data_IF_983372978149
#
_entry.id   IF_983372978149
#
_cell.length_a   1.000
_cell.length_b   1.000
_cell.length_c   1.000
_cell.angle_alpha   90.00
_cell.angle_beta   90.00
_cell.angle_gamma   90.00
#
_symmetry.space_group_name_H-M   'P 1'
#
loop_
_entity.id
_entity.type
_entity.pdbx_description
1 polymer ?
#
# COMPACT_ATOMS: atom_id res chain seq x y z
N UNK A 1 36.89 4.33 -11.36
CA UNK A 1 36.36 3.38 -10.67
C UNK A 1 35.79 3.59 -9.48
N UNK A 2 34.78 4.80 -9.56
CA UNK A 2 33.97 5.28 -8.45
C UNK A 2 33.24 3.95 -7.72
N UNK A 3 33.46 3.05 -7.02
CA UNK A 3 32.28 2.18 -5.85
C UNK A 3 30.87 3.16 -5.38
N UNK A 4 29.87 3.56 -6.18
CA UNK A 4 29.18 4.27 -6.09
C UNK A 4 28.39 3.48 -4.75
N UNK A 5 28.73 3.64 -3.81
CA UNK A 5 28.10 3.31 -2.18
C UNK A 5 26.79 3.28 -2.52
N UNK A 6 26.01 2.15 -2.17
CA UNK A 6 24.91 1.40 -1.70
C UNK A 6 24.10 2.56 -1.06
N UNK A 7 23.38 3.36 -1.08
CA UNK A 7 22.73 3.69 0.11
C UNK A 7 22.06 2.83 1.29
N UNK A 8 22.95 3.13 2.01
CA UNK A 8 22.23 2.35 3.58
C UNK A 8 20.44 2.40 3.59
N UNK A 9 19.98 1.99 4.23
CA UNK A 9 18.10 1.76 4.36
C UNK A 9 17.63 3.05 4.16
N UNK A 10 18.46 3.74 5.93
CA UNK A 10 18.14 4.87 6.15
C UNK A 10 18.35 5.89 5.79
N UNK A 11 19.23 6.02 4.18
CA UNK A 11 19.09 7.01 2.80
C UNK A 11 17.93 6.66 2.17
N UNK A 12 17.25 5.93 2.05
CA UNK A 12 16.35 5.86 0.93
C UNK A 12 14.99 5.63 0.91
N UNK A 13 14.99 5.16 2.55
CA UNK A 13 13.37 5.48 3.30
C UNK A 13 13.33 6.40 4.10
N UNK A 14 12.00 7.50 4.10
CA UNK A 14 11.55 8.32 4.72
C UNK A 14 10.38 7.63 6.06
N UNK A 15 10.44 7.82 7.40
CA UNK A 15 9.54 8.00 8.60
C UNK A 15 9.17 9.16 8.44
N UNK A 16 7.81 9.51 8.46
CA UNK A 16 7.45 10.53 8.71
C UNK A 16 5.87 10.24 9.71
N UNK A 17 5.72 11.31 10.41
CA UNK A 17 4.64 11.83 11.86
C UNK A 17 3.42 11.93 10.83
N UNK A 18 3.15 13.15 10.01
CA UNK A 18 2.13 13.66 9.17
C UNK A 18 1.83 13.23 7.73
N UNK A 19 0.92 13.28 7.23
CA UNK A 19 0.35 12.85 6.06
C UNK A 19 1.20 13.68 4.69
N UNK A 20 0.83 14.71 5.13
CA UNK A 20 2.18 16.19 4.26
C UNK A 20 3.41 15.43 4.14
N UNK A 21 3.75 14.85 5.15
CA UNK A 21 5.22 14.13 4.94
C UNK A 21 4.91 12.78 3.86
N UNK A 22 4.34 12.37 3.52
CA UNK A 22 4.12 11.37 2.09
C UNK A 22 4.55 11.87 0.89
N UNK A 23 4.71 13.48 0.80
CA UNK A 23 5.07 13.93 -0.14
C UNK A 23 6.70 13.75 -0.49
N UNK A 24 7.25 13.44 0.49
CA UNK A 24 8.70 13.42 0.17
C UNK A 24 9.32 12.45 -0.32
N UNK A 25 8.67 10.82 -1.33
CA UNK A 25 8.53 10.18 -1.98
C UNK A 25 9.48 10.46 -3.31
N UNK A 26 8.69 12.21 -3.61
CA UNK A 26 9.13 13.16 -4.47
C UNK A 26 10.76 13.43 -4.75
N UNK A 27 11.23 13.16 -3.53
CA UNK A 27 12.62 13.53 -3.77
C UNK A 27 13.83 12.47 -4.20
N UNK A 28 14.79 12.81 -4.78
CA UNK A 28 15.46 12.17 -5.47
C UNK A 28 15.74 10.57 -5.01
N UNK A 29 16.49 10.90 -3.33
CA UNK A 29 16.71 9.66 -3.16
C UNK A 29 15.56 8.66 -2.29
N UNK A 30 14.42 9.17 -2.67
CA UNK A 30 13.59 8.46 -1.36
C UNK A 30 12.84 7.72 -2.17
N UNK A 31 13.05 6.18 -2.28
CA UNK A 31 12.55 5.11 -2.94
C UNK A 31 11.46 4.55 -2.10
N UNK A 32 10.93 4.74 -0.60
CA UNK A 32 9.63 4.61 0.05
C UNK A 32 9.49 5.86 1.11
N UNK A 33 8.56 6.31 1.37
CA UNK A 33 7.88 7.15 2.08
C UNK A 33 7.18 6.19 3.69
N UNK A 34 7.33 6.04 4.59
CA UNK A 34 6.30 5.12 5.68
C UNK A 34 5.94 6.63 6.64
N UNK A 35 4.09 6.76 6.52
CA UNK A 35 3.75 7.38 7.60
C UNK A 35 3.34 6.53 8.88
N UNK A 36 4.36 7.16 9.90
CA UNK A 36 3.95 6.18 10.98
C UNK A 36 2.73 7.04 11.85
N UNK A 37 1.70 5.83 12.19
CA UNK A 37 0.54 6.67 13.04
C UNK A 37 0.25 5.21 14.05
N UNK A 38 -0.36 5.22 15.36
CA UNK A 38 -1.03 4.69 15.77
C UNK A 38 -2.80 4.76 15.38
N UNK A 39 -3.25 3.34 14.84
CA UNK A 39 -4.71 3.27 14.96
C UNK A 39 -5.42 3.37 15.92
N UNK A 40 -6.56 3.72 16.35
CA UNK A 40 -7.17 4.01 17.60
C UNK A 40 -7.52 2.42 18.15
N UNK A 41 -7.31 2.04 19.11
CA UNK A 41 -7.29 0.77 20.16
C UNK A 41 -8.65 -0.20 19.66
N UNK A 42 -9.79 0.72 19.54
CA UNK A 42 -10.76 0.33 19.65
C UNK A 42 -11.18 -0.23 17.86
N UNK A 43 -10.71 0.96 17.02
CA UNK A 43 -10.53 0.50 15.44
C UNK A 43 -9.75 -0.84 15.50
N UNK A 44 -9.13 -1.28 15.80
CA UNK A 44 -7.91 -1.96 15.60
C UNK A 44 -8.45 -3.42 16.33
N UNK A 45 -8.93 -3.42 17.10
CA UNK A 45 -9.43 -4.51 18.24
C UNK A 45 -10.76 -5.32 17.09
N UNK A 46 -11.67 -4.21 16.39
CA UNK A 46 -12.68 -4.17 15.87
C UNK A 46 -12.17 -4.80 14.44
N UNK A 47 -11.11 -4.34 13.76
CA UNK A 47 -10.96 -4.55 12.42
C UNK A 47 -10.09 -6.54 12.46
N UNK A 48 -9.62 -6.71 13.53
CA UNK A 48 -9.00 -7.89 14.00
C UNK A 48 -10.00 -8.92 14.39
N UNK A 49 -10.79 -8.78 14.82
CA UNK A 49 -11.80 -9.43 15.23
C UNK A 49 -12.67 -9.63 13.97
N UNK A 50 -12.91 -9.04 12.96
CA UNK A 50 -14.19 -9.28 12.26
C UNK A 50 -13.75 -10.70 11.69
N UNK A 51 -15.00 -11.63 11.01
CA UNK A 51 -15.01 -12.57 9.94
C UNK A 51 -14.64 -12.11 8.62
N UNK A 52 -13.28 -12.88 8.71
CA UNK A 52 -12.96 -12.73 6.67
C UNK A 52 -13.94 -12.39 5.89
N UNK A 53 -15.17 -13.06 5.68
CA UNK A 53 -16.14 -12.68 4.93
C UNK A 53 -16.35 -11.18 5.12
N UNK A 54 -16.55 -10.78 6.05
CA UNK A 54 -17.08 -9.60 6.11
C UNK A 54 -16.06 -8.48 5.73
N UNK A 55 -14.91 -8.74 5.67
CA UNK A 55 -13.58 -8.00 5.20
C UNK A 55 -14.06 -7.15 3.87
N UNK A 56 -13.96 -5.87 3.81
CA UNK A 56 -14.31 -5.31 2.76
C UNK A 56 -13.05 -6.00 1.14
N UNK A 57 -13.26 -6.37 0.05
CA UNK A 57 -12.59 -6.99 -1.23
C UNK A 57 -13.14 -6.15 -2.69
N UNK A 58 -12.48 -5.21 -2.96
CA UNK A 58 -12.71 -4.65 -4.25
C UNK A 58 -11.52 -4.02 -5.27
N UNK A 59 -11.91 -4.16 -6.09
CA UNK A 59 -10.62 -4.00 -7.12
C UNK A 59 -11.66 -3.16 -8.38
N UNK A 60 -11.41 -1.74 -8.55
CA UNK A 60 -11.42 -0.89 -9.27
C UNK A 60 -10.88 -0.02 -9.67
N UNK A 61 -11.12 1.02 -10.88
CA UNK A 61 -10.51 2.14 -11.61
C UNK A 61 -11.41 3.27 -11.06
N UNK A 62 -11.10 4.81 -10.50
CA UNK A 62 -12.21 5.42 -9.78
C UNK A 62 -11.30 7.01 -9.91
N UNK A 63 -12.19 7.84 -9.54
CA UNK A 63 -11.64 9.16 -9.15
C UNK A 63 -11.65 9.04 -7.61
N UNK A 64 -10.90 9.78 -7.37
CA UNK A 64 -10.46 10.13 -5.52
C UNK A 64 -11.88 10.21 -4.73
N UNK A 65 -12.60 11.40 -5.99
CA UNK A 65 -13.71 11.88 -4.88
C UNK A 65 -14.79 10.86 -4.74
N UNK A 66 -14.69 9.90 -5.97
CA UNK A 66 -15.59 8.75 -5.83
C UNK A 66 -15.47 7.59 -4.98
N UNK A 67 -14.03 7.73 -4.08
CA UNK A 67 -13.89 6.46 -3.47
C UNK A 67 -14.55 6.30 -2.34
N UNK A 68 -15.11 7.35 -1.59
CA UNK A 68 -15.68 7.10 -0.46
C UNK A 68 -17.27 6.78 -0.73
N UNK A 69 -18.16 6.92 -2.19
CA UNK A 69 -19.40 6.32 -1.89
C UNK A 69 -19.37 5.02 -2.58
N UNK A 70 -18.08 5.03 -3.55
CA UNK A 70 -17.85 3.46 -3.79
C UNK A 70 -17.37 2.34 -2.34
N UNK A 71 -16.67 3.18 -1.38
CA UNK A 71 -16.49 2.08 -0.08
C UNK A 71 -17.67 1.67 0.27
N UNK A 72 -18.42 2.58 0.80
CA UNK A 72 -20.09 2.24 1.76
C UNK A 72 -20.55 1.97 0.51
N UNK A 73 -20.87 1.18 -0.91
CA UNK A 73 -21.50 0.07 -1.21
C UNK A 73 -20.72 -1.15 -1.49
N UNK A 74 -19.42 -0.87 -1.19
CA UNK A 74 -18.83 -2.29 -0.92
C UNK A 74 -18.84 -3.19 0.53
N UNK A 75 -18.94 -2.12 1.61
CA UNK A 75 -18.89 -2.79 3.29
C UNK A 75 -19.89 -2.92 2.99
N UNK A 76 -21.17 -2.79 2.55
CA UNK A 76 -22.59 -2.98 2.28
C UNK A 76 -22.81 -4.64 1.98
N UNK A 77 -22.04 -4.46 0.60
CA UNK A 77 -22.15 -6.00 -0.38
C UNK A 77 -21.46 -7.47 0.26
N UNK A 78 -20.63 -6.64 1.15
CA UNK A 78 -19.41 -7.78 1.94
C UNK A 78 -20.37 -8.00 3.46
N UNK A 79 -21.45 -7.07 3.97
CA UNK A 79 -22.05 -7.33 5.22
C UNK A 79 -20.97 -6.53 6.06
N UNK A 80 -20.20 -5.92 5.91
CA UNK A 80 -19.05 -5.63 7.16
C UNK A 80 -20.60 -4.67 8.07
N UNK A 81 -20.53 -5.06 9.15
CA UNK A 81 -21.31 -4.10 10.18
C UNK A 81 -21.14 -3.06 10.53
N UNK A 82 -22.79 -2.83 10.24
CA UNK A 82 -22.94 -0.89 10.41
C UNK A 82 -22.71 -0.44 11.91
N UNK A 83 -21.13 0.05 11.99
CA UNK A 83 -20.53 1.01 13.29
C UNK A 83 -19.75 1.74 13.01
N UNK A 84 -19.47 2.68 14.20
CA UNK A 84 -18.33 3.91 13.91
C UNK A 84 -17.20 3.27 13.28
N UNK A 85 -16.58 1.93 13.36
CA UNK A 85 -15.14 1.54 13.10
C UNK A 85 -15.42 1.27 11.62
N UNK A 86 -16.73 1.19 10.90
CA UNK A 86 -17.05 0.89 9.44
C UNK A 86 -16.65 1.94 8.62
N UNK A 87 -17.05 3.38 9.45
CA UNK A 87 -17.12 4.49 9.35
C UNK A 87 -15.58 4.99 9.17
N UNK A 88 -14.73 4.79 10.13
CA UNK A 88 -13.12 5.14 9.97
C UNK A 88 -12.38 4.55 9.05
N UNK A 89 -12.89 3.21 8.98
CA UNK A 89 -12.35 2.72 7.76
C UNK A 89 -12.88 3.21 6.35
N UNK A 90 -13.38 3.65 6.41
CA UNK A 90 -14.10 4.74 4.75
C UNK A 90 -13.24 5.94 4.93
N UNK A 91 -13.56 6.58 5.93
CA UNK A 91 -12.91 7.36 5.73
C UNK A 91 -11.63 8.05 5.63
N UNK A 92 -11.24 6.66 6.39
CA UNK A 92 -9.10 6.30 6.24
C UNK A 92 -9.02 6.08 4.81
N UNK A 93 -9.68 5.47 4.07
CA UNK A 93 -8.95 4.90 3.20
C UNK A 93 -9.41 5.86 1.77
N UNK A 94 -10.48 6.57 1.84
CA UNK A 94 -10.95 8.07 1.26
C UNK A 94 -9.83 9.08 1.25
N UNK A 95 -9.48 9.43 2.19
CA UNK A 95 -8.62 10.33 2.76
C UNK A 95 -7.31 9.78 2.27
N UNK A 96 -6.84 8.69 2.50
CA UNK A 96 -5.38 7.86 1.57
C UNK A 96 -5.65 7.98 0.23
N UNK A 97 -6.72 7.35 -0.49
CA UNK A 97 -6.87 8.03 -1.99
C UNK A 97 -6.83 9.36 -2.12
N UNK A 98 -7.34 10.20 -1.80
CA UNK A 98 -6.85 11.79 -1.96
C UNK A 98 -5.73 12.47 -1.73
N UNK A 99 -5.08 11.99 -0.70
CA UNK A 99 -3.63 12.71 -0.31
C UNK A 99 -2.82 11.84 -1.79
N UNK A 100 -2.97 10.06 -1.76
CA UNK A 100 -1.79 9.47 -2.74
C UNK A 100 -2.15 10.21 -4.08
N UNK A 101 -3.39 10.30 -4.47
CA UNK A 101 -3.56 11.40 -5.76
C UNK A 101 -2.92 12.56 -6.05
N UNK A 102 -3.05 13.78 -5.11
CA UNK A 102 -2.63 14.73 -4.88
C UNK A 102 -1.03 14.47 -5.08
N UNK A 103 -0.31 13.34 -4.25
CA UNK A 103 1.01 13.45 -4.75
C UNK A 103 1.40 12.83 -5.14
N UNK A 104 0.53 11.93 -6.18
CA UNK A 104 0.90 11.55 -7.54
C UNK A 104 0.50 12.42 -8.73
N UNK A 105 0.16 13.29 -8.81
CA UNK A 105 -1.13 14.38 -9.62
C UNK A 105 -1.38 13.31 -10.66
N UNK A 106 -2.84 12.74 -10.16
CA UNK A 106 -3.13 11.62 -11.03
C UNK A 106 -4.83 11.80 -10.66
N UNK A 107 -5.62 11.45 -11.84
CA UNK A 107 -6.76 11.46 -12.10
C UNK A 107 -7.41 10.45 -11.83
N UNK A 108 -7.17 9.31 -12.04
CA UNK A 108 -7.70 8.08 -11.29
C UNK A 108 -6.68 7.36 -10.78
N UNK A 109 -7.12 6.55 -9.60
CA UNK A 109 -6.69 5.33 -8.87
C UNK A 109 -6.99 4.34 -9.15
N UNK A 110 -6.34 2.98 -9.60
CA UNK A 110 -6.90 1.64 -9.36
C UNK A 110 -6.86 2.13 -7.70
N UNK A 111 -8.03 1.33 -7.01
CA UNK A 111 -8.17 0.98 -5.54
C UNK A 111 -8.46 -0.52 -5.21
N UNK A 112 -7.42 -1.52 -4.57
CA UNK A 112 -7.77 -2.20 -4.19
C UNK A 112 -7.59 -2.90 -2.68
N UNK A 113 -9.14 -3.34 -2.24
CA UNK A 113 -9.17 -3.90 -0.57
C UNK A 113 -9.05 -5.02 -0.94
N UNK A 114 -7.71 -6.19 -0.49
CA UNK A 114 -7.79 -7.64 -0.36
C UNK A 114 -7.46 -8.41 0.89
N UNK A 115 -8.13 -9.92 0.60
CA UNK A 115 -8.18 -10.76 2.01
C UNK A 115 -7.27 -11.36 1.76
N UNK A 116 -5.67 -11.40 2.10
CA UNK A 116 -4.75 -12.24 1.63
C UNK A 116 -4.94 -13.01 3.19
N UNK A 117 -4.33 -14.12 2.80
CA UNK A 117 -4.63 -15.46 3.73
C UNK A 117 -3.19 -16.52 3.19
N UNK A 118 -2.82 -15.99 2.34
CA UNK A 118 -1.84 -16.74 1.27
C UNK A 118 -0.26 -16.68 1.41
N UNK A 119 0.65 -17.40 0.80
CA UNK A 119 1.90 -16.59 0.38
C UNK A 119 1.76 -15.86 -0.82
N UNK A 120 0.84 -15.59 -1.16
CA UNK A 120 1.00 -14.46 -2.73
C UNK A 120 2.07 -13.26 -2.54
N UNK A 121 2.84 -13.20 -3.33
CA UNK A 121 3.96 -11.82 -3.23
C UNK A 121 4.74 -11.92 -2.14
N UNK A 122 5.37 -13.02 -1.56
CA UNK A 122 5.98 -13.54 -0.76
C UNK A 122 7.60 -13.02 -1.36
N UNK A 123 7.97 -13.34 -2.74
CA UNK A 123 9.15 -12.82 -2.99
C UNK A 123 9.51 -11.56 -2.82
N UNK A 124 10.77 -11.24 -2.61
CA UNK A 124 10.49 -9.47 -3.14
C UNK A 124 10.57 -9.14 -4.33
N UNK A 125 10.18 -7.92 -4.40
CA UNK A 125 9.91 -7.81 -5.61
C UNK A 125 9.76 -5.67 -5.68
N UNK A 126 9.59 -5.52 -7.14
CA UNK A 126 9.04 -3.70 -7.32
C UNK A 126 8.11 -4.08 -8.26
N UNK A 127 7.18 -3.31 -8.05
CA UNK A 127 5.96 -3.24 -9.06
C UNK A 127 6.51 -2.17 -10.29
N UNK A 128 5.29 -2.91 -11.28
CA UNK A 128 5.51 -2.10 -12.87
C UNK A 128 4.24 -1.40 -12.36
N UNK A 129 4.71 0.14 -11.69
CA UNK A 129 3.77 0.96 -11.35
C UNK A 129 4.67 1.84 -11.32
N UNK A 130 4.15 3.12 -11.43
CA UNK A 130 4.63 4.45 -10.93
C UNK A 130 5.36 4.68 -9.92
N UNK A 131 4.51 4.76 -8.85
CA UNK A 131 4.34 4.29 -7.44
C UNK A 131 3.20 3.65 -6.82
N UNK A 132 3.35 2.99 -5.63
CA UNK A 132 2.28 1.92 -5.04
C UNK A 132 2.15 2.86 -3.40
N UNK A 133 0.80 3.48 -2.89
CA UNK A 133 0.62 3.24 -1.89
C UNK A 133 -0.10 1.75 -1.00
N UNK A 134 0.74 1.19 0.09
CA UNK A 134 -0.35 0.00 0.97
C UNK A 134 -0.37 0.49 2.31
N UNK A 135 -1.32 0.27 2.20
CA UNK A 135 -1.88 0.17 4.13
C UNK A 135 -2.61 -1.05 4.55
N UNK A 136 -2.05 -1.62 5.60
CA UNK A 136 -2.22 -2.83 6.05
C UNK A 136 -3.19 -2.40 7.20
N UNK A 137 -4.25 -2.50 6.96
CA UNK A 137 -5.16 -2.58 8.21
C UNK A 137 -5.59 -3.30 9.02
N UNK A 138 -5.06 -4.77 8.87
CA UNK A 138 -5.04 -5.93 9.59
C UNK A 138 -4.12 -6.96 9.62
N UNK A 139 -3.92 -7.21 10.39
CA UNK A 139 -2.17 -8.68 10.27
C UNK A 139 -1.12 -7.77 10.29
N UNK A 140 0.23 -8.56 9.95
CA UNK A 140 1.21 -8.15 9.54
C UNK A 140 1.39 -7.23 8.59
N UNK A 141 2.38 -6.49 8.34
CA UNK A 141 2.48 -5.32 7.57
C UNK A 141 3.31 -5.23 6.30
N UNK A 142 3.01 -4.72 5.22
CA UNK A 142 4.26 -4.96 3.84
C UNK A 142 5.68 -5.20 4.65
N UNK A 143 6.75 -6.04 4.13
CA UNK A 143 7.73 -5.91 4.20
C UNK A 143 9.05 -5.68 3.43
N UNK A 144 9.72 -4.57 3.85
CA UNK A 144 10.58 -3.74 2.29
C UNK A 144 12.04 -4.02 3.09
N UNK A 145 12.85 -4.11 2.12
CA UNK A 145 14.52 -3.45 2.37
C UNK A 145 15.29 -3.35 1.30
N UNK A 146 16.68 -3.24 1.44
CA UNK A 146 17.46 -2.73 -0.04
C UNK A 146 18.35 -3.85 -0.40
N UNK A 147 17.92 -4.19 -1.13
CA UNK A 147 18.69 -5.31 -1.59
C UNK A 147 20.08 -4.88 -2.44
N UNK A 148 21.59 -5.48 -2.07
CA UNK A 148 22.34 -6.01 -2.58
C UNK A 148 22.38 -6.79 -3.92
N UNK A 149 22.75 -6.49 -5.12
CA UNK A 149 23.02 -7.37 -6.42
C UNK A 149 21.87 -7.95 -6.70
N UNK A 150 20.47 -7.60 -6.28
CA UNK A 150 19.10 -8.48 -7.04
C UNK A 150 19.11 -9.72 -5.96
N UNK A 151 19.85 -10.13 -4.65
CA UNK A 151 19.44 -11.13 -3.80
C UNK A 151 18.49 -10.33 -2.74
N UNK A 152 17.76 -11.11 -2.05
CA UNK A 152 17.10 -10.87 -1.25
C UNK A 152 17.78 -9.87 -0.04
N UNK A 153 16.88 -8.93 0.70
CA UNK A 153 17.46 -7.99 1.44
C UNK A 153 17.69 -8.47 3.19
N UNK A 154 19.07 -8.42 3.29
CA UNK A 154 19.65 -8.79 4.71
C UNK A 154 18.67 -7.97 5.87
N UNK A 155 18.34 -6.70 5.25
CA UNK A 155 17.67 -6.40 6.92
C UNK A 155 16.09 -6.12 6.27
N UNK A 156 15.52 -6.86 6.84
CA UNK A 156 14.56 -6.37 6.40
C UNK A 156 13.38 -6.06 7.47
N UNK A 157 12.81 -4.48 6.73
CA UNK A 157 11.69 -4.00 8.19
C UNK A 157 10.61 -4.18 7.57
N UNK A 158 9.81 -4.29 8.35
CA UNK A 158 8.02 -4.06 8.46
C UNK A 158 7.43 -3.19 8.99
N UNK A 159 6.92 -2.70 7.62
CA UNK A 159 5.82 -1.55 8.07
C UNK A 159 4.62 -1.87 9.50
N UNK A 160 4.51 -1.08 10.55
CA UNK A 160 3.13 -0.98 11.48
C UNK A 160 1.82 -1.20 11.03
N UNK A 161 1.35 -2.01 11.60
CA UNK A 161 -0.37 -2.28 11.21
C UNK A 161 -0.96 -0.76 11.27
N UNK A 162 -1.61 -0.19 10.25
CA UNK A 162 -2.23 1.07 10.30
C UNK A 162 -1.72 2.09 9.60
N UNK A 163 -0.05 1.59 9.61
CA UNK A 163 0.54 2.84 8.52
C UNK A 163 0.88 2.63 7.28
N UNK A 164 0.31 3.72 6.63
CA UNK A 164 0.50 3.57 4.95
C UNK A 164 1.80 4.05 4.10
N UNK A 165 2.31 2.90 3.87
CA UNK A 165 3.98 3.34 3.01
C UNK A 165 3.51 3.58 1.19
N UNK A 166 4.13 4.57 0.93
CA UNK A 166 4.39 4.73 -0.58
C UNK A 166 5.52 4.33 -0.94
N UNK A 167 5.67 3.49 -2.33
CA UNK A 167 6.86 2.54 -2.59
C UNK A 167 6.95 3.49 -4.13
N UNK A 168 8.21 3.33 -4.51
CA UNK A 168 8.43 4.04 -6.04
C UNK A 168 8.50 2.12 -6.58
N UNK A 169 7.44 2.70 -7.93
CA UNK A 169 7.88 1.09 -9.09
C UNK A 169 8.80 1.30 -10.05
N UNK A 170 8.56 0.30 -10.49
CA UNK A 170 9.98 0.42 -11.57
C UNK A 170 9.52 1.68 -13.01
N UNK A 171 8.41 2.30 -12.90
CA UNK A 171 7.91 3.21 -14.18
C UNK A 171 8.57 4.67 -13.25
N UNK A 172 8.70 4.90 -12.02
CA UNK A 172 9.34 5.93 -11.15
C UNK A 172 10.36 5.79 -12.26
N UNK A 173 10.71 7.64 -12.49
CA UNK A 173 12.17 7.96 -13.58
C UNK A 173 13.01 8.01 -11.93
N UNK A 174 14.17 7.23 -11.96
CA UNK A 174 15.44 7.32 -10.82
C UNK A 174 16.51 6.45 -11.62
N UNK A 175 17.33 6.77 -11.35
CA UNK A 175 18.83 7.08 -11.65
C UNK A 175 19.82 7.08 -10.49
N UNK A 176 20.64 6.48 -10.13
CA UNK A 176 20.46 5.08 -9.51
C UNK A 176 19.14 4.51 -9.12
N UNK A 177 18.81 3.28 -9.51
CA UNK A 177 17.63 2.51 -9.33
C UNK A 177 17.69 2.98 -7.29
N UNK A 178 17.18 3.04 -6.87
CA UNK A 178 16.77 2.99 -4.88
C UNK A 178 17.49 1.72 -4.51
N UNK A 179 16.91 0.65 -5.24
CA UNK A 179 17.03 -0.54 -5.10
C UNK A 179 16.29 -1.45 -3.69
N UNK A 180 15.35 -0.60 -3.15
CA UNK A 180 14.26 -0.81 -2.61
C UNK A 180 13.13 -1.93 -3.05
N UNK A 181 13.30 -2.63 -2.36
CA UNK A 181 12.27 -4.11 -3.15
C UNK A 181 11.72 -4.48 -1.39
N UNK A 182 9.84 -4.69 -1.70
CA UNK A 182 8.96 -4.73 -1.37
C UNK A 182 8.57 -6.30 -1.07
N UNK A 183 7.88 -6.81 -0.30
CA UNK A 183 7.26 -7.98 -0.07
C UNK A 183 5.82 -8.16 0.80
N UNK A 184 5.16 -9.17 0.34
CA UNK A 184 3.85 -9.86 1.65
C UNK A 184 4.67 -10.35 2.62
N UNK A 185 4.57 -10.55 4.00
CA UNK A 185 5.07 -11.37 4.72
C UNK A 185 4.39 -12.70 4.58
N UNK A 186 5.63 -13.81 4.62
CA UNK A 186 5.00 -15.34 4.65
C UNK A 186 4.01 -15.48 5.62
N UNK A 187 2.61 -15.53 5.46
CA UNK A 187 1.79 -16.05 6.49
C UNK A 187 1.45 -17.71 6.45
N UNK A 188 1.25 -17.87 5.53
CA UNK A 188 0.58 -19.17 4.95
C UNK A 188 0.34 -20.16 6.18
N UNK A 189 -0.39 -20.52 6.98
CA UNK A 189 -0.36 -21.68 7.99
C UNK A 189 0.31 -21.29 9.22
N UNK A 190 0.31 -19.34 9.45
CA UNK A 190 0.09 -19.09 10.75
C UNK A 190 -1.54 -18.82 11.30
N UNK A 191 -2.58 -18.94 10.63
CA UNK A 191 -3.65 -18.77 10.97
C UNK A 191 -4.12 -17.19 10.35
N UNK A 192 -3.01 -16.16 10.22
CA UNK A 192 -3.38 -15.00 10.01
C UNK A 192 -4.34 -14.86 9.04
N UNK A 193 -4.94 -13.49 8.74
CA UNK A 193 -5.73 -12.71 7.62
C UNK A 193 -5.37 -11.67 7.79
N UNK A 194 -4.60 -10.95 6.60
CA UNK A 194 -4.58 -9.51 6.34
C UNK A 194 -5.46 -9.01 5.08
N UNK A 195 -5.47 -7.75 6.09
CA UNK A 195 -6.57 -6.49 5.20
C UNK A 195 -5.53 -5.89 4.68
N UNK A 196 -5.80 -4.98 3.46
CA UNK A 196 -4.88 -4.06 2.75
C UNK A 196 -5.73 -3.54 1.76
N UNK A 197 -5.53 -2.16 1.94
CA UNK A 197 -5.71 -1.11 0.73
C UNK A 197 -4.17 -0.72 0.03
N UNK A 198 -4.57 -0.80 -1.25
CA UNK A 198 -3.16 -0.21 -2.30
C UNK A 198 -3.81 0.46 -3.22
N UNK A 199 -3.37 1.02 -3.24
CA UNK A 199 -3.26 2.49 -4.24
C UNK A 199 -2.59 2.39 -5.27
N UNK A 200 -3.01 2.65 -7.00
CA UNK A 200 -1.89 3.06 -7.57
C UNK A 200 -2.26 3.95 -8.66
N UNK A 201 -1.57 4.65 -8.83
CA UNK A 201 -1.90 5.94 -9.77
C UNK A 201 -2.11 5.23 -11.47
N UNK A 202 -3.28 6.02 -11.75
CA UNK A 202 -3.49 5.81 -13.41
C UNK A 202 -3.46 6.74 -14.06
N UNK A 203 -2.19 6.46 -15.32
CA UNK A 203 -2.20 7.41 -16.41
C UNK A 203 -3.03 7.62 -17.23
N UNK A 204 -3.57 6.51 -17.71
CA UNK A 204 -4.45 6.21 -19.01
C UNK A 204 -5.47 5.57 -18.49
N UNK A 205 -7.09 5.61 -18.12
CA UNK A 205 -7.57 4.78 -17.77
C UNK A 205 -8.66 3.74 -18.86
N UNK A 206 -8.12 4.18 -20.38
CA UNK A 206 -8.87 3.20 -21.04
C UNK A 206 -7.60 1.84 -21.76
N UNK A 207 -6.80 2.29 -21.71
CA UNK A 207 -5.62 1.32 -21.85
C UNK A 207 -5.79 0.02 -20.52
N UNK A 208 -5.87 0.77 -19.46
CA UNK A 208 -5.73 -0.08 -18.15
C UNK A 208 -7.14 -0.39 -17.92
N UNK A 209 -8.26 -0.38 -18.54
CA UNK A 209 -9.60 -1.42 -18.83
C UNK A 209 -9.03 -2.37 -19.65
N UNK A 210 -8.67 -2.19 -20.90
CA UNK A 210 -8.62 -3.00 -21.98
C UNK A 210 -7.74 -4.36 -21.51
N UNK A 211 -6.55 -4.05 -20.46
CA UNK A 211 -5.53 -4.83 -20.52
C UNK A 211 -6.15 -5.96 -19.05
N UNK A 212 -7.38 -5.43 -18.48
CA UNK A 212 -8.48 -5.89 -17.27
C UNK A 212 -9.19 -6.49 -17.99
N UNK A 213 -9.49 -7.02 -19.34
CA UNK A 213 -10.01 -8.48 -19.72
C UNK A 213 -9.46 -8.98 -20.36
N UNK A 214 -8.18 -9.32 -20.03
CA UNK A 214 -6.85 -10.25 -20.88
C UNK A 214 -6.78 -11.01 -19.52
N UNK A 215 -7.08 -12.00 -18.45
CA UNK A 215 -7.14 -13.07 -18.00
C UNK A 215 -8.18 -14.19 -17.79
#
# INVERSE_FOLDING_TARGET
MILDKIPELDGCTTSVSAPEGLSTIRRPACGATVWQRDPLPRFQRWIDTLPPEHLPKARMILRPEAVCDALINIVRQCGTPDCSERNLLIEDASALASIFANIMDSAYLRLRFDVINTNACRKFHVDAVTARLVCTYRGTGTQYGISENGDDPERIVTVPTGSPIILRGTRWPETPLSGLLHRSPPIAGTGETRLLLVLDPIEDPELEAETAYIH
#
